data_IF_314022531411
#
_entry.id   IF_314022531411
#
_cell.length_a   1.000
_cell.length_b   1.000
_cell.length_c   1.000
_cell.angle_alpha   90.00
_cell.angle_beta   90.00
_cell.angle_gamma   90.00
#
_symmetry.space_group_name_H-M   'P 1'
#
loop_
_entity.id
_entity.type
_entity.pdbx_description
1 polymer ?
#
# COMPACT_ATOMS: atom_id res chain seq x y z
N UNK A 1 36.47 30.29 14.46
CA UNK A 1 37.34 29.50 14.66
C UNK A 1 36.25 29.69 16.04
N UNK A 2 36.19 28.47 16.58
CA UNK A 2 35.17 28.27 18.01
C UNK A 2 35.61 26.83 18.32
N UNK A 3 35.55 27.10 19.45
CA UNK A 3 36.77 26.10 20.73
C UNK A 3 36.37 24.76 20.70
N UNK A 4 37.43 24.05 20.60
CA UNK A 4 37.51 22.60 20.91
C UNK A 4 37.67 22.27 22.57
N UNK A 5 36.51 21.98 22.77
CA UNK A 5 36.60 21.18 24.07
C UNK A 5 35.57 19.89 24.42
N UNK A 6 34.78 19.51 23.42
CA UNK A 6 33.76 18.62 23.53
C UNK A 6 33.79 17.46 22.52
N UNK A 7 34.99 17.27 21.98
CA UNK A 7 35.45 16.08 20.76
C UNK A 7 36.44 15.42 22.00
N UNK A 8 36.96 15.50 22.88
CA UNK A 8 38.11 14.91 24.10
C UNK A 8 37.11 13.62 24.83
N UNK A 9 36.16 14.35 25.60
CA UNK A 9 35.50 13.65 26.41
C UNK A 9 34.81 12.68 25.72
N UNK A 10 34.17 12.63 24.74
CA UNK A 10 33.35 11.36 24.24
C UNK A 10 34.34 10.84 23.39
N UNK A 11 35.76 10.75 23.44
CA UNK A 11 36.29 9.64 22.94
C UNK A 11 36.72 9.06 24.11
N UNK A 12 37.10 9.21 25.30
CA UNK A 12 37.70 9.05 26.34
C UNK A 12 36.42 7.89 27.28
N UNK A 13 35.16 8.23 27.08
CA UNK A 13 34.22 7.75 27.43
C UNK A 13 33.97 6.23 26.82
N UNK A 14 34.33 5.92 25.24
CA UNK A 14 33.79 5.21 23.82
C UNK A 14 35.05 3.95 24.58
N UNK A 15 36.27 4.37 24.78
CA UNK A 15 37.17 3.39 25.25
C UNK A 15 36.97 2.55 26.48
N UNK A 16 36.55 2.74 27.28
CA UNK A 16 35.87 2.41 28.29
C UNK A 16 34.94 1.25 28.56
N UNK A 17 34.00 1.49 27.50
CA UNK A 17 32.74 0.98 27.40
C UNK A 17 33.41 -0.21 26.18
N UNK A 18 34.41 -0.42 25.34
CA UNK A 18 34.06 -1.33 24.60
C UNK A 18 34.96 -2.28 25.45
N UNK A 19 35.96 -2.20 26.53
CA UNK A 19 36.65 -3.18 27.64
C UNK A 19 35.95 -3.60 28.46
N UNK A 20 35.03 -3.39 28.40
CA UNK A 20 33.18 -4.03 29.35
C UNK A 20 32.49 -5.03 28.31
N UNK A 21 32.26 -4.83 27.35
CA UNK A 21 31.46 -5.97 26.77
C UNK A 21 32.63 -6.84 25.72
N UNK A 22 34.10 -7.09 26.42
CA UNK A 22 35.09 -8.18 26.21
C UNK A 22 35.21 -8.97 26.42
N UNK A 23 35.09 -8.90 27.86
CA UNK A 23 35.57 -10.10 28.99
C UNK A 23 34.06 -11.45 29.30
N UNK A 24 32.74 -11.02 28.57
CA UNK A 24 31.88 -11.77 28.51
C UNK A 24 31.52 -13.27 27.60
N UNK A 25 32.48 -13.37 26.78
CA UNK A 25 32.57 -14.28 25.42
C UNK A 25 33.49 -14.96 25.21
N UNK A 26 34.00 -15.82 27.05
CA UNK A 26 34.69 -16.81 26.83
C UNK A 26 34.45 -17.72 27.38
N UNK A 27 33.37 -19.05 26.85
CA UNK A 27 33.02 -20.07 27.14
C UNK A 27 33.44 -21.30 25.94
N UNK A 28 33.93 -22.23 26.12
CA UNK A 28 34.92 -23.13 24.87
C UNK A 28 33.69 -24.17 24.21
N UNK A 29 33.44 -24.60 23.23
CA UNK A 29 32.90 -25.61 22.86
C UNK A 29 33.92 -26.62 22.28
N UNK A 30 34.17 -27.85 23.11
CA UNK A 30 34.20 -28.79 22.45
C UNK A 30 33.38 -30.34 23.04
N UNK A 31 33.52 -31.37 22.01
CA UNK A 31 32.46 -32.13 22.12
C UNK A 31 32.46 -33.39 22.37
N UNK A 32 31.02 -34.29 23.26
CA UNK A 32 31.37 -35.65 23.10
C UNK A 32 30.14 -36.26 24.05
N UNK A 33 29.56 -36.94 23.34
CA UNK A 33 28.18 -38.45 23.59
C UNK A 33 28.60 -38.12 25.20
N UNK A 34 27.23 -38.99 25.68
CA UNK A 34 26.59 -39.78 26.63
C UNK A 34 26.23 -39.50 28.12
N UNK A 35 24.98 -40.55 27.99
CA UNK A 35 24.05 -41.11 29.06
C UNK A 35 24.11 -40.87 31.05
N UNK A 36 23.17 -40.90 31.19
CA UNK A 36 23.03 -40.81 32.51
C UNK A 36 22.73 -40.02 33.87
N UNK A 37 21.50 -39.69 34.26
CA UNK A 37 20.88 -39.83 35.75
C UNK A 37 21.39 -39.40 36.61
N UNK A 38 20.96 -38.78 38.31
CA UNK A 38 20.83 -39.03 39.58
C UNK A 38 21.30 -37.24 39.97
N UNK A 39 20.18 -37.15 40.69
CA UNK A 39 19.68 -36.82 41.82
C UNK A 39 20.49 -36.29 42.93
N UNK A 40 19.81 -35.26 44.21
CA UNK A 40 20.64 -35.02 44.98
C UNK A 40 21.34 -34.11 45.22
N UNK A 41 21.48 -33.13 46.45
CA UNK A 41 20.36 -32.77 47.23
C UNK A 41 21.13 -31.01 47.79
N UNK A 42 20.66 -29.95 48.32
CA UNK A 42 20.16 -29.00 49.09
C UNK A 42 22.00 -28.24 49.81
N UNK A 43 21.67 -27.02 49.59
CA UNK A 43 22.02 -26.20 50.91
C UNK A 43 23.34 -24.82 51.31
N UNK A 44 22.90 -24.04 51.10
CA UNK A 44 22.85 -23.01 52.06
C UNK A 44 24.88 -21.79 52.14
N UNK A 45 24.69 -21.05 51.51
CA UNK A 45 25.40 -20.04 52.53
C UNK A 45 24.50 -18.63 52.12
N UNK A 46 23.79 -17.82 52.75
CA UNK A 46 23.43 -16.41 52.44
C UNK A 46 24.66 -15.42 53.21
N UNK A 47 25.52 -15.06 53.39
CA UNK A 47 25.70 -13.46 53.59
C UNK A 47 26.89 -13.09 52.67
N UNK A 48 26.63 -12.10 52.20
CA UNK A 48 27.45 -10.54 52.39
C UNK A 48 26.91 -9.92 50.71
N UNK A 49 25.55 -8.95 51.01
CA UNK A 49 24.59 -8.29 50.31
C UNK A 49 24.54 -6.89 51.05
N UNK A 50 25.37 -6.37 51.63
CA UNK A 50 24.93 -5.45 52.37
C UNK A 50 26.31 -4.05 52.10
N UNK A 51 27.08 -3.96 51.39
CA UNK A 51 28.22 -3.15 50.82
C UNK A 51 28.01 -2.13 50.07
N UNK A 52 27.26 -2.60 49.04
CA UNK A 52 27.74 -2.01 47.47
C UNK A 52 26.04 -0.88 47.21
N UNK A 53 24.92 -1.08 47.62
CA UNK A 53 23.59 -0.15 47.12
C UNK A 53 24.07 1.52 47.83
N UNK A 54 24.94 2.05 48.52
CA UNK A 54 24.83 3.48 48.81
C UNK A 54 25.39 4.79 47.18
N UNK A 55 26.89 3.83 46.57
CA UNK A 55 27.02 4.64 45.90
C UNK A 55 26.68 4.81 44.47
N UNK A 56 26.07 3.86 44.27
CA UNK A 56 25.43 3.85 43.04
C UNK A 56 24.25 4.62 43.07
N UNK A 57 23.38 4.58 44.22
CA UNK A 57 21.98 5.18 44.44
C UNK A 57 22.69 6.76 43.94
N UNK A 58 23.52 7.41 44.67
CA UNK A 58 23.61 8.73 45.02
C UNK A 58 24.53 9.52 43.49
N UNK A 59 24.85 8.77 42.72
CA UNK A 59 25.53 8.80 41.54
C UNK A 59 24.11 9.04 40.34
N UNK A 60 23.31 8.08 40.69
CA UNK A 60 22.34 8.34 39.97
C UNK A 60 20.79 9.37 40.09
N UNK A 61 20.81 9.72 41.33
CA UNK A 61 20.13 10.79 41.77
C UNK A 61 21.07 11.86 41.63
N UNK A 62 22.10 12.31 41.67
CA UNK A 62 22.95 13.49 40.97
C UNK A 62 22.88 13.75 39.39
N UNK A 63 22.94 12.92 38.56
CA UNK A 63 22.52 12.52 37.32
C UNK A 63 21.12 13.12 36.69
N UNK A 64 20.24 12.80 37.70
CA UNK A 64 18.85 13.23 37.18
C UNK A 64 18.42 14.46 37.76
N UNK A 65 19.03 14.81 39.18
CA UNK A 65 18.87 16.58 39.22
C UNK A 65 19.48 17.58 38.08
N UNK A 66 20.92 16.76 37.74
CA UNK A 66 21.66 17.25 36.70
C UNK A 66 20.89 17.87 35.15
N UNK A 67 20.27 16.66 35.09
CA UNK A 67 19.02 16.30 33.76
C UNK A 67 18.28 16.84 34.18
N UNK A 68 17.32 17.01 35.06
CA UNK A 68 15.84 18.23 35.47
C UNK A 68 16.71 19.27 35.22
N UNK A 69 17.78 20.61 35.77
CA UNK A 69 18.39 21.00 36.34
C UNK A 69 18.69 22.22 34.74
N UNK A 70 19.73 20.98 33.73
CA UNK A 70 19.61 21.28 32.10
C UNK A 70 18.19 21.04 31.30
N UNK A 71 17.48 20.80 31.75
CA UNK A 71 16.31 20.84 30.90
C UNK A 71 15.35 22.28 31.20
N UNK A 72 15.46 22.46 32.30
CA UNK A 72 15.17 24.37 32.81
C UNK A 72 15.84 25.16 32.59
N UNK A 73 17.16 24.84 32.01
CA UNK A 73 17.96 26.01 31.16
C UNK A 73 18.35 26.32 29.71
N UNK A 74 17.76 25.05 29.11
CA UNK A 74 17.35 24.95 28.25
C UNK A 74 16.24 25.05 27.64
N UNK A 75 15.35 26.25 27.55
CA UNK A 75 14.00 25.54 26.47
C UNK A 75 14.01 25.63 25.50
N UNK A 76 13.93 24.40 25.13
CA UNK A 76 13.59 23.73 23.52
C UNK A 76 12.87 25.00 23.01
N UNK A 77 13.29 25.85 22.54
CA UNK A 77 12.58 26.86 21.56
C UNK A 77 12.32 25.89 20.29
N UNK A 78 10.52 25.35 20.80
CA UNK A 78 10.29 24.54 19.13
C UNK A 78 9.77 25.82 18.03
N UNK A 79 10.95 25.98 17.17
CA UNK A 79 10.77 27.29 16.34
C UNK A 79 9.31 26.19 15.72
N UNK A 80 8.27 27.25 15.47
CA UNK A 80 7.56 25.83 14.66
C UNK A 80 7.95 25.80 13.45
N UNK A 81 8.31 24.66 13.49
CA UNK A 81 8.54 24.04 12.13
C UNK A 81 7.91 23.86 11.15
N UNK A 82 7.57 25.00 10.19
CA UNK A 82 7.30 24.96 8.77
C UNK A 82 6.18 24.09 8.44
N UNK A 83 5.18 24.05 9.14
CA UNK A 83 4.36 23.10 8.88
C UNK A 83 4.32 22.89 7.03
N UNK A 84 5.35 21.81 6.71
CA UNK A 84 4.99 21.23 5.05
C UNK A 84 3.47 20.61 4.87
N UNK A 85 2.62 21.33 4.80
CA UNK A 85 1.56 21.22 4.39
C UNK A 85 1.25 19.92 3.66
N UNK A 86 1.09 18.55 4.26
CA UNK A 86 1.22 17.49 3.52
C UNK A 86 0.31 17.48 2.50
N UNK A 87 0.81 17.65 1.19
CA UNK A 87 0.00 18.24 0.19
C UNK A 87 -0.36 17.18 0.12
N UNK A 88 -1.98 16.96 0.34
CA UNK A 88 -3.00 15.73 0.25
C UNK A 88 -3.08 15.47 -1.40
N UNK A 89 -2.57 14.20 -1.51
CA UNK A 89 -2.69 14.02 -3.22
C UNK A 89 -4.16 13.46 -3.48
N UNK A 90 -3.90 14.49 -4.58
CA UNK A 90 -5.48 14.34 -5.53
C UNK A 90 -5.66 13.42 -6.16
N UNK A 91 -6.85 13.02 -6.52
CA UNK A 91 -7.36 11.68 -7.17
C UNK A 91 -8.04 12.50 -7.91
N UNK A 92 -8.67 11.70 -9.27
CA UNK A 92 -9.64 12.26 -10.34
C UNK A 92 -10.64 12.12 -9.44
N UNK A 93 -11.29 11.15 -9.31
CA UNK A 93 -12.50 11.17 -8.90
C UNK A 93 -12.45 11.40 -6.92
N UNK A 94 -13.59 12.54 -6.92
CA UNK A 94 -13.82 12.99 -6.04
C UNK A 94 -15.47 12.69 -5.28
N UNK A 95 -16.32 12.16 -6.11
CA UNK A 95 -17.40 12.09 -5.79
C UNK A 95 -17.46 11.11 -4.80
N UNK A 96 -16.31 9.80 -4.34
CA UNK A 96 -16.74 8.96 -3.55
C UNK A 96 -16.55 9.28 -2.39
N UNK A 97 -17.40 8.89 -1.43
CA UNK A 97 -17.09 9.16 -0.03
C UNK A 97 -16.06 8.81 0.62
N UNK A 98 -14.91 9.55 1.17
CA UNK A 98 -13.66 9.62 1.65
C UNK A 98 -13.92 8.38 3.11
N UNK A 99 -15.00 8.22 3.78
CA UNK A 99 -15.05 7.46 4.78
C UNK A 99 -15.03 6.37 5.00
N UNK A 100 -16.02 5.54 3.82
CA UNK A 100 -16.12 4.68 3.45
C UNK A 100 -15.36 4.01 2.08
N UNK A 101 -14.09 4.68 1.91
CA UNK A 101 -13.02 4.39 1.07
C UNK A 101 -11.91 4.23 1.03
N UNK A 102 -10.87 3.43 0.90
CA UNK A 102 -9.62 3.09 0.87
C UNK A 102 -8.94 3.80 -0.53
N UNK A 103 -7.60 4.27 -0.65
CA UNK A 103 -7.24 5.00 -1.45
C UNK A 103 -5.62 4.19 -1.74
N UNK A 104 -5.18 4.11 -3.21
CA UNK A 104 -3.96 3.64 -3.27
C UNK A 104 -3.76 4.43 -4.62
N UNK A 105 -2.07 4.81 -5.01
CA UNK A 105 -1.29 5.49 -5.75
C UNK A 105 0.00 5.16 -6.42
N UNK A 106 0.23 4.89 -7.43
CA UNK A 106 1.25 4.60 -7.80
C UNK A 106 1.74 5.89 -8.68
N UNK A 107 3.07 6.96 -8.77
CA UNK A 107 3.57 7.43 -9.98
C UNK A 107 4.71 7.13 -10.18
N UNK A 108 5.47 7.77 -11.28
CA UNK A 108 6.22 7.06 -11.95
C UNK A 108 6.64 5.81 -12.64
N UNK A 109 5.31 4.79 -12.29
CA UNK A 109 5.56 3.68 -12.11
C UNK A 109 6.45 3.20 -14.11
N UNK A 110 7.28 2.48 -14.04
CA UNK A 110 8.51 2.14 -14.98
C UNK A 110 7.34 1.12 -15.58
N UNK A 111 6.63 1.01 -16.09
CA UNK A 111 5.09 -0.14 -16.65
C UNK A 111 4.77 0.41 -17.86
N UNK A 112 4.55 -0.59 -18.63
CA UNK A 112 3.59 0.10 -20.25
C UNK A 112 2.45 0.45 -19.77
N UNK A 113 1.79 1.86 -20.64
CA UNK A 113 0.97 2.46 -19.65
C UNK A 113 -0.52 1.88 -20.63
N UNK A 114 0.09 1.38 -21.99
CA UNK A 114 -0.91 0.55 -23.00
C UNK A 114 -1.59 -0.47 -22.23
N UNK A 115 -0.70 -1.46 -21.77
CA UNK A 115 -0.82 -2.71 -21.25
C UNK A 115 -1.64 -2.60 -19.55
N UNK A 116 -1.05 -1.42 -18.68
CA UNK A 116 -1.58 -1.42 -17.48
C UNK A 116 -3.05 -0.58 -17.40
N UNK A 117 -3.36 0.19 -18.68
CA UNK A 117 -4.89 0.90 -19.00
C UNK A 117 -5.41 -0.67 -19.03
N UNK A 118 -5.39 -1.59 -19.99
CA UNK A 118 -6.24 -2.59 -20.22
C UNK A 118 -6.49 -3.46 -19.31
N UNK A 119 -5.47 -3.84 -18.59
CA UNK A 119 -5.61 -4.66 -17.29
C UNK A 119 -6.25 -4.17 -16.08
N UNK A 120 -5.75 -2.79 -16.14
CA UNK A 120 -6.86 -2.20 -14.56
C UNK A 120 -8.24 -1.97 -14.83
N UNK A 121 -8.72 -2.18 -16.58
CA UNK A 121 -9.76 -1.81 -17.01
C UNK A 121 -10.73 -3.03 -17.22
N UNK A 122 -10.12 -4.05 -16.72
CA UNK A 122 -10.49 -5.57 -16.78
C UNK A 122 -11.04 -5.76 -15.39
N UNK A 123 -10.59 -5.07 -14.35
CA UNK A 123 -10.84 -5.54 -12.91
C UNK A 123 -11.79 -4.28 -12.32
N UNK A 124 -12.09 -3.29 -13.04
CA UNK A 124 -12.53 -2.14 -12.82
C UNK A 124 -14.20 -2.67 -12.15
N UNK A 125 -14.67 -2.27 -10.95
CA UNK A 125 -16.24 -2.82 -10.46
C UNK A 125 -15.99 -4.25 -9.91
N UNK A 126 -15.26 -4.90 -9.74
CA UNK A 126 -14.88 -6.01 -8.99
C UNK A 126 -14.72 -6.17 -7.73
N UNK A 127 -15.09 -7.02 -6.93
CA UNK A 127 -14.24 -7.25 -5.85
C UNK A 127 -13.15 -7.71 -5.50
N UNK A 128 -12.84 -7.09 -4.38
CA UNK A 128 -11.24 -7.01 -4.44
C UNK A 128 -10.49 -8.83 -4.56
N UNK A 129 -11.25 -9.27 -4.02
CA UNK A 129 -10.64 -11.25 -3.51
C UNK A 129 -10.91 -11.58 -5.30
N UNK A 130 -11.93 -11.27 -6.15
CA UNK A 130 -11.65 -11.72 -7.38
C UNK A 130 -10.56 -11.19 -8.27
N UNK A 131 -10.56 -9.85 -8.02
CA UNK A 131 -9.47 -9.09 -8.81
C UNK A 131 -8.08 -9.92 -8.46
N UNK A 132 -7.88 -9.86 -6.99
CA UNK A 132 -6.37 -10.50 -6.84
C UNK A 132 -6.45 -11.49 -7.78
N UNK A 133 -6.68 -12.67 -7.29
CA UNK A 133 -7.08 -13.97 -8.39
C UNK A 133 -6.98 -14.09 -9.62
N UNK A 134 -7.54 -13.04 -10.42
CA UNK A 134 -7.54 -13.27 -11.15
C UNK A 134 -6.39 -12.79 -11.63
N UNK A 135 -5.38 -11.62 -11.25
CA UNK A 135 -4.62 -10.78 -11.78
C UNK A 135 -2.97 -12.20 -11.64
N UNK A 136 -3.16 -12.59 -10.44
CA UNK A 136 -2.43 -14.02 -10.25
C UNK A 136 -2.45 -15.15 -11.17
N UNK A 137 -3.93 -15.29 -11.65
CA UNK A 137 -3.61 -16.59 -12.99
C UNK A 137 -3.28 -15.59 -14.23
N UNK A 138 -3.19 -14.17 -14.16
CA UNK A 138 -3.05 -13.60 -15.72
C UNK A 138 -1.14 -13.56 -15.31
N UNK A 139 -0.78 -13.49 -14.25
CA UNK A 139 0.82 -14.03 -14.03
C UNK A 139 1.13 -15.35 -14.42
N UNK A 140 0.07 -16.53 -14.34
CA UNK A 140 0.23 -17.71 -14.60
C UNK A 140 -0.28 -18.08 -15.89
N UNK A 141 -0.67 -17.26 -16.68
CA UNK A 141 -1.29 -17.26 -17.78
C UNK A 141 -2.79 -18.30 -18.12
N UNK A 142 -3.05 -18.52 -16.88
CA UNK A 142 -4.24 -19.18 -16.79
C UNK A 142 -5.76 -18.93 -17.27
N UNK A 143 -5.69 -17.17 -17.31
CA UNK A 143 -6.61 -16.19 -17.63
C UNK A 143 -5.68 -15.20 -17.98
N UNK A 144 -6.54 -14.71 -19.24
CA UNK A 144 -5.61 -13.57 -20.28
C UNK A 144 -6.85 -12.06 -20.18
N UNK A 145 -5.73 -11.01 -20.37
CA UNK A 145 -6.28 -9.83 -20.36
C UNK A 145 -6.99 -9.16 -21.46
N UNK A 146 -8.15 -9.18 -21.70
CA UNK A 146 -9.22 -8.92 -23.09
C UNK A 146 -8.29 -6.90 -23.52
N UNK A 147 -7.54 -7.37 -24.26
CA UNK A 147 -6.94 -6.01 -24.95
C UNK A 147 -8.19 -5.24 -26.10
N UNK A 148 -8.83 -4.08 -25.43
CA UNK A 148 -10.09 -3.47 -26.18
C UNK A 148 -9.61 -2.43 -26.99
N UNK A 149 -8.72 -1.38 -25.97
CA UNK A 149 -8.38 0.17 -27.05
C UNK A 149 -7.15 -0.18 -28.02
N UNK A 150 -6.15 -0.49 -27.25
CA UNK A 150 -4.65 -0.86 -27.42
C UNK A 150 -4.51 -2.24 -27.74
N UNK A 151 -5.11 -2.75 -29.06
CA UNK A 151 -5.30 -4.11 -29.79
C UNK A 151 -4.61 -4.18 -31.20
N UNK A 152 -3.85 -2.96 -31.68
CA UNK A 152 -3.01 -2.61 -33.26
C UNK A 152 -2.52 -3.80 -33.31
N UNK A 153 -2.59 -4.91 -34.34
CA UNK A 153 -1.70 -6.08 -34.71
C UNK A 153 -0.98 -6.55 -33.50
N UNK A 154 -2.22 -7.29 -32.55
CA UNK A 154 -1.83 -8.33 -31.47
C UNK A 154 -2.56 -9.56 -32.08
N UNK A 155 -1.74 -11.05 -31.42
CA UNK A 155 -2.02 -12.47 -31.53
C UNK A 155 -3.43 -12.49 -30.87
N UNK A 156 -4.66 -13.53 -31.19
CA UNK A 156 -5.66 -13.92 -30.77
C UNK A 156 -5.23 -14.91 -30.22
N UNK A 157 -6.06 -15.24 -29.16
CA UNK A 157 -6.28 -16.33 -28.39
C UNK A 157 -7.82 -16.99 -27.53
N UNK A 158 -7.52 -18.17 -27.48
CA UNK A 158 -8.96 -18.78 -27.06
C UNK A 158 -9.42 -18.11 -25.97
N UNK A 159 -8.62 -17.42 -25.27
CA UNK A 159 -9.29 -17.19 -23.43
C UNK A 159 -9.91 -15.75 -23.51
N UNK A 160 -9.27 -15.01 -25.05
CA UNK A 160 -10.50 -13.95 -25.07
C UNK A 160 -11.74 -14.12 -25.00
N UNK A 161 -12.16 -15.44 -25.00
CA UNK A 161 -12.93 -15.73 -25.30
C UNK A 161 -14.68 -15.46 -24.29
N UNK A 162 -13.72 -15.78 -22.98
CA UNK A 162 -14.70 -15.26 -21.43
C UNK A 162 -14.78 -13.72 -21.83
N UNK A 163 -14.35 -12.72 -22.48
CA UNK A 163 -14.45 -11.20 -22.25
C UNK A 163 -14.97 -10.66 -23.84
N UNK A 164 -15.63 -11.93 -24.66
CA UNK A 164 -16.36 -11.54 -25.78
C UNK A 164 -15.48 -10.85 -27.28
N UNK A 165 -13.77 -10.75 -26.47
CA UNK A 165 -13.21 -10.90 -27.41
C UNK A 165 -12.12 -12.14 -28.13
N UNK A 166 -11.63 -11.52 -29.53
CA UNK A 166 -10.77 -12.52 -29.62
C UNK A 166 -9.15 -12.69 -29.85
N UNK A 167 -8.96 -10.62 -28.75
CA UNK A 167 -7.83 -10.17 -28.59
C UNK A 167 -7.30 -10.23 -26.98
N UNK A 168 -6.83 -11.11 -26.27
CA UNK A 168 -6.21 -11.13 -25.10
C UNK A 168 -4.63 -11.45 -25.12
N UNK A 169 -4.24 -10.89 -24.06
CA UNK A 169 -2.61 -11.45 -23.56
C UNK A 169 -2.66 -11.32 -22.06
N UNK A 170 -1.40 -11.62 -21.73
CA UNK A 170 -0.71 -11.99 -20.23
C UNK A 170 -0.09 -10.78 -20.38
N UNK A 171 -0.43 -9.34 -19.73
CA UNK A 171 0.55 -8.00 -19.26
C UNK A 171 1.11 -8.20 -17.42
N UNK A 172 2.21 -9.70 -17.74
CA UNK A 172 2.80 -9.55 -16.32
C UNK A 172 3.00 -8.72 -15.74
N UNK A 173 3.80 -8.00 -15.96
CA UNK A 173 4.50 -6.80 -15.29
C UNK A 173 3.46 -5.69 -15.32
N UNK A 174 2.36 -5.15 -15.83
CA UNK A 174 1.41 -4.43 -15.42
C UNK A 174 0.63 -5.27 -13.98
N UNK A 175 0.53 -6.79 -13.91
CA UNK A 175 -0.27 -6.81 -12.91
C UNK A 175 0.85 -7.36 -11.96
N UNK A 176 1.71 -7.89 -11.47
CA UNK A 176 2.83 -7.07 -10.46
C UNK A 176 2.64 -6.21 -9.91
N UNK A 177 2.40 -4.98 -10.46
CA UNK A 177 2.66 -3.36 -10.42
C UNK A 177 0.62 -3.47 -9.55
N UNK A 178 -0.10 -3.75 -10.56
CA UNK A 178 -1.68 -3.69 -9.83
C UNK A 178 -1.94 -4.24 -8.57
N UNK A 179 -1.58 -5.56 -8.41
CA UNK A 179 -1.23 -6.78 -7.33
C UNK A 179 -0.80 -5.50 -6.10
N UNK A 180 0.47 -5.54 -6.10
CA UNK A 180 0.89 -4.67 -5.69
C UNK A 180 -0.03 -3.48 -4.83
N UNK A 181 -0.35 -2.41 -5.68
CA UNK A 181 -1.33 -1.70 -5.16
C UNK A 181 -2.81 -1.54 -4.53
N UNK A 182 -3.60 -2.80 -4.86
CA UNK A 182 -4.01 -3.38 -4.44
C UNK A 182 -4.11 -3.81 -3.06
N UNK A 183 -3.08 -4.59 -2.84
CA UNK A 183 -2.37 -5.20 -1.17
C UNK A 183 -2.56 -4.12 -0.40
N UNK A 184 -1.64 -2.67 -0.99
CA UNK A 184 -1.78 -1.35 0.23
C UNK A 184 -2.92 -0.92 -0.04
N UNK A 185 -3.74 -0.81 -0.99
CA UNK A 185 -5.00 -0.15 -0.70
C UNK A 185 -5.96 -1.15 0.44
N UNK A 186 -6.07 -2.21 0.34
CA UNK A 186 -6.89 -3.42 1.13
C UNK A 186 -5.84 -3.05 2.66
N UNK A 187 -4.65 -2.88 3.15
CA UNK A 187 -4.00 -2.78 3.90
C UNK A 187 -4.53 -1.34 4.55
N UNK A 188 -4.58 -0.26 3.33
CA UNK A 188 -5.60 1.07 4.02
C UNK A 188 -6.44 0.86 4.63
N UNK A 189 -7.25 -0.08 4.03
CA UNK A 189 -8.80 -0.32 4.33
C UNK A 189 -9.08 -0.86 5.71
N UNK A 190 -8.34 -1.96 5.97
CA UNK A 190 -7.88 -2.43 7.23
C UNK A 190 -7.60 -1.55 8.47
N UNK A 191 -6.81 -0.58 7.96
CA UNK A 191 -6.73 0.93 8.65
C UNK A 191 -7.29 1.64 9.03
N UNK A 192 -8.32 1.66 8.57
CA UNK A 192 -9.63 2.42 8.51
C UNK A 192 -10.95 1.85 8.93
N UNK A 193 -11.03 0.42 9.62
CA UNK A 193 -11.76 -0.32 10.13
C UNK A 193 -13.00 -0.65 8.80
N UNK A 194 -12.47 -0.64 7.77
CA UNK A 194 -13.50 -0.95 6.28
C UNK A 194 -13.47 -2.67 6.49
N UNK A 195 -14.74 -3.36 6.28
CA UNK A 195 -14.56 -4.80 5.67
C UNK A 195 -14.10 -4.96 5.03
N UNK A 196 -12.93 -5.43 4.98
CA UNK A 196 -12.28 -6.20 3.49
C UNK A 196 -12.78 -7.10 2.64
N UNK A 197 -13.80 -8.05 3.15
CA UNK A 197 -14.13 -9.02 2.37
C UNK A 197 -15.05 -8.02 1.70
N UNK A 198 -16.29 -7.18 1.92
CA UNK A 198 -16.64 -6.79 0.79
C UNK A 198 -16.62 -5.41 0.48
N UNK A 199 -15.03 -5.16 0.01
CA UNK A 199 -14.56 -4.27 -0.95
C UNK A 199 -14.84 -4.28 -2.29
N UNK A 200 -14.66 -3.37 -2.87
CA UNK A 200 -15.10 -3.62 -4.18
C UNK A 200 -14.11 -2.62 -5.21
N UNK A 201 -13.30 -2.38 -5.84
CA UNK A 201 -12.93 -1.68 -7.01
C UNK A 201 -13.85 -0.93 -7.61
N UNK A 202 -13.89 0.55 -6.59
CA UNK A 202 -14.57 1.24 -7.19
C UNK A 202 -14.44 2.20 -8.55
N UNK A 203 -13.30 2.45 -8.34
CA UNK A 203 -12.58 3.60 -9.30
C UNK A 203 -11.11 2.77 -9.48
N UNK A 204 -10.37 3.18 -10.83
CA UNK A 204 -9.20 2.41 -10.90
C UNK A 204 -8.90 3.67 -12.48
N UNK A 205 -8.15 4.12 -12.48
CA UNK A 205 -7.40 5.25 -13.65
C UNK A 205 -5.93 5.07 -13.96
N UNK A 206 -5.62 4.96 -14.61
CA UNK A 206 -4.02 5.25 -15.35
C UNK A 206 -4.49 6.27 -16.37
N UNK A 207 -2.78 6.80 -15.91
CA UNK A 207 -2.93 7.88 -16.70
C UNK A 207 -1.13 7.70 -17.23
N UNK A 208 -0.63 8.63 -18.70
CA UNK A 208 0.73 8.85 -18.87
C UNK A 208 1.44 9.26 -17.99
N UNK A 209 2.96 8.88 -17.55
CA UNK A 209 3.38 9.59 -16.96
C UNK A 209 4.77 10.43 -17.92
N UNK A 210 5.71 11.06 -17.64
CA UNK A 210 6.71 11.70 -18.11
C UNK A 210 7.45 10.25 -19.05
N UNK A 211 7.81 10.92 -20.38
CA UNK A 211 8.63 9.91 -20.94
C UNK A 211 10.07 9.85 -21.27
N UNK A 212 10.44 8.47 -20.49
CA UNK A 212 11.60 8.25 -20.40
C UNK A 212 12.43 8.12 -21.68
N UNK A 213 13.69 9.07 -22.21
CA UNK A 213 14.29 9.43 -23.41
C UNK A 213 15.47 8.75 -23.48
N UNK A 214 15.54 7.56 -24.18
CA UNK A 214 16.69 6.77 -25.00
C UNK A 214 17.21 7.12 -25.89
N UNK A 215 18.23 6.99 -26.56
CA UNK A 215 18.34 7.16 -28.75
C UNK A 215 18.62 5.60 -29.22
N UNK A 216 18.51 5.50 -30.24
CA UNK A 216 18.96 4.25 -31.06
C UNK A 216 19.62 4.95 -32.24
N UNK A 217 20.36 4.45 -32.54
CA UNK A 217 21.66 4.84 -33.98
C UNK A 217 20.65 3.69 -34.83
N UNK A 218 20.37 4.65 -35.90
CA UNK A 218 19.99 3.58 -37.20
C UNK A 218 20.98 4.05 -38.59
N UNK A 219 20.55 3.17 -39.51
CA UNK A 219 21.41 3.56 -40.88
C UNK A 219 21.51 4.77 -41.13
N UNK A 220 22.98 5.00 -42.11
CA UNK A 220 22.88 6.60 -42.26
C UNK A 220 23.40 7.67 -41.61
N UNK A 221 23.93 6.99 -40.52
CA UNK A 221 23.99 8.24 -39.20
C UNK A 221 22.62 8.85 -38.79
N UNK A 222 21.55 8.11 -39.01
CA UNK A 222 20.44 8.92 -38.45
C UNK A 222 19.56 8.60 -36.76
N UNK A 223 19.24 9.32 -36.32
CA UNK A 223 19.04 8.94 -34.63
C UNK A 223 17.44 9.20 -34.42
N UNK A 224 17.25 8.33 -33.96
CA UNK A 224 15.65 7.90 -33.20
C UNK A 224 15.37 8.03 -32.11
N UNK A 225 14.61 8.69 -31.38
CA UNK A 225 14.35 8.34 -30.11
C UNK A 225 13.72 7.44 -29.66
N UNK A 226 14.21 6.56 -28.29
CA UNK A 226 13.84 5.30 -28.22
C UNK A 226 13.21 5.54 -26.92
N UNK A 227 11.84 5.68 -26.42
CA UNK A 227 11.35 5.61 -25.18
C UNK A 227 10.63 5.03 -24.17
N UNK A 228 10.22 4.95 -23.13
CA UNK A 228 9.74 4.68 -22.36
C UNK A 228 8.44 5.15 -21.87
N UNK A 229 7.36 4.60 -21.54
CA UNK A 229 6.20 5.09 -21.53
C UNK A 229 5.64 4.58 -20.30
N UNK A 230 6.14 4.94 -19.35
CA UNK A 230 5.89 4.96 -17.62
C UNK A 230 4.28 5.26 -17.44
N UNK A 231 3.57 4.89 -16.32
CA UNK A 231 2.30 5.82 -15.74
C UNK A 231 2.19 5.93 -14.39
N UNK A 232 1.12 6.81 -14.41
CA UNK A 232 0.70 6.76 -13.00
C UNK A 232 -0.71 5.98 -12.89
N UNK A 233 -0.44 5.20 -11.71
CA UNK A 233 -1.95 4.35 -11.56
C UNK A 233 -2.64 5.19 -10.33
N UNK A 234 -4.00 5.41 -10.54
CA UNK A 234 -4.72 5.23 -9.09
C UNK A 234 -6.01 4.73 -8.80
N UNK A 235 -6.12 4.01 -7.59
CA UNK A 235 -7.26 3.44 -7.42
C UNK A 235 -8.22 3.85 -6.16
N UNK A 236 -9.13 3.39 -5.95
CA UNK A 236 -10.05 3.63 -5.05
C UNK A 236 -10.79 2.34 -4.75
N UNK A 237 -10.95 1.63 -3.14
CA UNK A 237 -12.02 0.59 -3.00
C UNK A 237 -12.56 1.44 -2.18
N UNK A 238 -14.31 0.67 -2.38
CA UNK A 238 -15.29 1.20 -1.48
C UNK A 238 -15.54 0.06 -1.07
N UNK A 239 -16.28 -0.25 -0.03
CA UNK A 239 -17.42 -1.29 0.44
C UNK A 239 -18.57 -1.47 -0.16
N UNK A 240 -19.44 -2.33 -0.68
CA UNK A 240 -20.21 -2.50 -1.43
C UNK A 240 -21.23 -2.20 -0.75
N UNK A 241 -22.18 -1.64 -0.70
CA UNK A 241 -23.38 -1.43 -0.07
C UNK A 241 -24.66 -2.33 -0.38
N UNK A 242 -25.14 -3.27 -0.08
CA UNK A 242 -26.21 -4.10 0.03
C UNK A 242 -27.53 -3.10 -0.54
N UNK A 243 -27.06 -2.00 -1.17
CA UNK A 243 -29.01 -1.17 -1.74
C UNK A 243 -29.89 -1.83 -2.45
N UNK A 244 -30.60 -2.64 -1.91
CA UNK A 244 -32.24 -3.03 -1.92
C UNK A 244 -32.58 -2.29 -2.66
N UNK A 245 -32.81 -1.80 -4.18
CA UNK A 245 -33.61 -1.28 -4.50
C UNK A 245 -35.04 -1.43 -3.97
N UNK A 246 -35.56 -0.11 -3.83
CA UNK A 246 -37.03 -0.16 -2.98
C UNK A 246 -37.89 0.10 -4.46
N UNK A 247 -38.99 -0.79 -4.51
CA UNK A 247 -39.74 -0.68 -5.81
C UNK A 247 -40.12 0.38 -5.87
N UNK A 248 -40.07 0.83 -7.36
CA UNK A 248 -40.33 1.98 -7.53
C UNK A 248 -41.54 2.41 -7.08
N UNK A 249 -41.94 3.84 -6.44
CA UNK A 249 -43.21 3.89 -5.76
C UNK A 249 -44.38 3.71 -7.44
N UNK A 250 -45.44 3.22 -6.56
CA UNK A 250 -46.13 2.72 -8.13
C UNK A 250 -46.94 5.08 -8.46
N UNK A 251 -46.46 5.10 -9.98
CA UNK A 251 -46.94 6.22 -9.82
C UNK A 251 -48.20 6.21 -9.83
N UNK A 252 -48.72 7.00 -9.28
CA UNK A 252 -50.28 6.62 -9.13
C UNK A 252 -51.20 6.92 -10.26
N UNK A 253 -51.45 5.68 -10.66
CA UNK A 253 -51.87 5.22 -11.82
C UNK A 253 -53.15 6.03 -11.59
N UNK A 254 -52.65 7.16 -13.46
CA UNK A 254 -53.65 8.29 -13.18
C UNK A 254 -55.32 7.51 -13.45
N UNK A 255 -56.13 7.94 -12.40
CA UNK A 255 -57.78 7.42 -12.25
C UNK A 255 -58.09 7.79 -13.53
N UNK A 256 -58.38 7.83 -14.32
CA UNK A 256 -59.00 7.70 -15.83
C UNK A 256 -60.33 7.35 -15.75
N UNK A 257 -61.19 7.93 -15.80
CA UNK A 257 -62.57 7.95 -16.26
C UNK A 257 -62.48 6.63 -17.42
N UNK A 258 -63.58 6.25 -17.81
CA UNK A 258 -63.88 4.87 -18.93
C UNK A 258 -63.81 5.76 -20.25
N UNK A 259 -64.30 6.73 -20.04
CA UNK A 259 -64.71 7.44 -21.30
C UNK A 259 -63.05 8.27 -21.92
N UNK A 260 -62.36 8.70 -20.98
CA UNK A 260 -61.06 9.11 -21.19
C UNK A 260 -60.19 8.20 -20.98
N UNK A 261 -60.01 6.92 -20.98
CA UNK A 261 -59.44 5.68 -21.62
C UNK A 261 -60.00 5.50 -22.98
N UNK A 262 -61.26 5.36 -23.46
CA UNK A 262 -61.57 4.81 -24.63
C UNK A 262 -61.10 5.97 -25.22
N UNK A 263 -60.74 7.32 -24.98
CA UNK A 263 -60.19 8.20 -26.41
C UNK A 263 -58.71 8.16 -26.49
N UNK A 264 -58.33 8.12 -25.21
CA UNK A 264 -56.65 7.53 -25.53
C UNK A 264 -56.29 6.36 -26.27
N UNK A 265 -57.04 5.24 -26.24
CA UNK A 265 -56.71 4.03 -27.10
C UNK A 265 -56.99 4.32 -28.62
N UNK A 266 -58.10 5.11 -28.44
CA UNK A 266 -58.64 5.57 -29.99
C UNK A 266 -57.28 6.48 -31.19
N UNK A 267 -57.01 7.33 -29.70
CA UNK A 267 -56.00 7.77 -30.44
C UNK A 267 -55.13 7.06 -31.11
N UNK A 268 -54.43 6.90 -29.78
CA UNK A 268 -53.31 5.47 -30.09
C UNK A 268 -53.54 4.37 -31.21
N UNK A 269 -54.51 4.38 -31.58
CA UNK A 269 -55.14 3.40 -32.89
C UNK A 269 -55.37 3.91 -33.86
N UNK A 270 -55.41 4.98 -33.80
CA UNK A 270 -55.74 5.99 -35.44
C UNK A 270 -54.32 6.75 -35.49
N UNK A 271 -53.20 6.93 -34.80
CA UNK A 271 -51.92 7.85 -34.58
C UNK A 271 -50.60 6.45 -35.05
N UNK A 272 -51.69 4.95 -34.80
CA UNK A 272 -50.29 4.19 -35.64
C UNK A 272 -50.72 3.57 -37.04
#
# INVERSE_FOLDING_TARGET
>A
MLSRPLAVYLVFWAKEYHKLLTSSTASKAAPATAVTTSTATEASTTTTITTASAAATTALKAHLVWLKEWRIAHPHTSSPSSQQSVKMVRYAATEIEPAKSARARGAYLRVSFKNTRETAQAINGWKLQRAVKFLENVQEHKEAVAMRRYNGSIGRTAQGKAWGTDRARWPVKSAEFLLGLLKNAESNADAKGLDTSNLIVKHIQVNQAPKQRRRTYRAHGRINPYMSNPCHIELILTEGEEVVQKSEAVAGREHLSSRQRGARVRQAITAA
#
